data_IF_539889322900
#
_entry.id   IF_539889322900
#
_cell.length_a   1.000
_cell.length_b   1.000
_cell.length_c   1.000
_cell.angle_alpha   90.00
_cell.angle_beta   90.00
_cell.angle_gamma   90.00
#
_symmetry.space_group_name_H-M   'P 1'
#
loop_
_entity.id
_entity.type
_entity.pdbx_description
1 polymer ?
#
# COMPACT_ATOMS: atom_id res chain seq x y z
N UNK A 1 5.63 51.50 -5.46
CA UNK A 1 4.75 50.32 -6.33
C UNK A 1 3.59 51.66 -6.88
N UNK A 2 4.01 51.86 -8.30
CA UNK A 2 3.47 52.99 -9.15
C UNK A 2 2.52 52.46 -9.74
N UNK A 3 1.16 52.77 -9.60
CA UNK A 3 -0.67 52.98 -9.88
C UNK A 3 -0.57 53.53 -11.52
N UNK A 4 -0.81 53.32 -12.64
CA UNK A 4 -0.61 53.49 -13.96
C UNK A 4 -2.16 53.30 -13.94
N UNK A 5 -3.40 54.48 -14.14
CA UNK A 5 -4.28 54.40 -14.55
C UNK A 5 -4.61 54.34 -15.87
N UNK A 6 -4.64 53.08 -16.80
CA UNK A 6 -5.00 53.06 -18.60
C UNK A 6 -6.17 52.65 -18.35
N UNK A 7 -6.89 53.80 -19.39
CA UNK A 7 -8.35 53.23 -19.90
C UNK A 7 -8.03 52.43 -20.99
N UNK A 8 -8.90 51.31 -20.64
CA UNK A 8 -9.45 50.31 -22.11
C UNK A 8 -9.14 50.93 -23.26
N UNK A 9 -9.66 52.08 -23.66
CA UNK A 9 -9.71 53.03 -25.03
C UNK A 9 -8.53 52.99 -25.53
N UNK A 10 -7.58 53.20 -24.65
CA UNK A 10 -6.33 53.30 -24.94
C UNK A 10 -5.46 51.64 -25.71
N UNK A 11 -5.93 51.16 -25.75
CA UNK A 11 -5.57 49.75 -26.26
C UNK A 11 -6.08 49.25 -27.25
N UNK A 12 -5.02 49.33 -28.51
CA UNK A 12 -5.67 48.83 -29.94
C UNK A 12 -6.17 47.15 -29.79
N UNK A 13 -6.94 46.98 -30.17
CA UNK A 13 -7.59 45.41 -30.34
C UNK A 13 -6.22 44.47 -30.41
N UNK A 14 -4.71 44.75 -30.82
CA UNK A 14 -3.78 44.04 -30.85
C UNK A 14 -3.33 43.35 -29.61
N UNK A 15 -3.13 44.67 -28.91
CA UNK A 15 -2.97 44.76 -27.47
C UNK A 15 -3.66 44.15 -26.53
N UNK A 16 -4.95 44.37 -26.60
CA UNK A 16 -6.02 43.30 -26.32
C UNK A 16 -6.18 42.12 -25.92
N UNK A 17 -5.75 41.35 -27.33
CA UNK A 17 -5.66 40.23 -27.20
C UNK A 17 -4.30 39.51 -26.88
N UNK A 18 -3.03 40.31 -27.32
CA UNK A 18 -2.03 39.92 -26.06
C UNK A 18 -1.85 39.56 -24.92
N UNK A 19 -2.30 40.71 -24.41
CA UNK A 19 -2.66 40.89 -22.77
C UNK A 19 -3.58 39.33 -22.61
N UNK A 20 -4.68 38.96 -23.33
CA UNK A 20 -5.70 38.33 -23.10
C UNK A 20 -4.89 36.88 -23.41
N UNK A 21 -4.19 36.65 -24.25
CA UNK A 21 -3.13 35.48 -24.62
C UNK A 21 -2.07 35.23 -23.47
N UNK A 22 -1.48 36.67 -22.80
CA UNK A 22 -0.65 36.10 -21.67
C UNK A 22 -0.96 35.89 -20.57
N UNK A 23 -2.25 36.57 -19.77
CA UNK A 23 -3.09 36.19 -19.08
C UNK A 23 -3.75 34.91 -18.95
N UNK A 24 -4.32 34.20 -20.07
CA UNK A 24 -4.20 33.14 -19.95
C UNK A 24 -3.59 31.77 -20.18
N UNK A 25 -2.44 31.95 -20.54
CA UNK A 25 -0.70 31.97 -20.28
C UNK A 25 0.00 31.02 -19.17
N UNK A 26 -0.64 32.44 -18.13
CA UNK A 26 0.22 32.60 -16.64
C UNK A 26 -0.77 32.16 -15.87
N UNK A 27 -2.25 31.85 -16.42
CA UNK A 27 -3.20 31.25 -15.54
C UNK A 27 -2.86 29.29 -15.53
N UNK A 28 -2.85 29.05 -17.30
CA UNK A 28 -2.60 27.50 -17.06
C UNK A 28 -0.99 27.18 -16.52
N UNK A 29 -0.41 27.53 -16.17
CA UNK A 29 1.16 27.83 -15.87
C UNK A 29 0.93 27.39 -13.93
N UNK A 30 0.40 28.74 -13.73
CA UNK A 30 -0.73 28.49 -11.99
C UNK A 30 -1.59 26.83 -11.74
N UNK A 31 -2.22 27.07 -12.61
CA UNK A 31 -2.90 25.63 -12.46
C UNK A 31 -2.11 24.17 -12.60
N UNK A 32 -1.06 24.41 -13.48
CA UNK A 32 0.04 23.26 -13.46
C UNK A 32 0.80 23.61 -12.57
N UNK A 33 1.00 24.27 -12.00
CA UNK A 33 2.42 23.95 -10.43
C UNK A 33 1.20 23.83 -9.88
N UNK A 34 0.17 24.34 -9.47
CA UNK A 34 -0.71 23.89 -8.13
C UNK A 34 -0.62 22.31 -8.36
N UNK A 35 -1.37 22.17 -9.23
CA UNK A 35 -1.68 20.44 -9.88
C UNK A 35 -0.40 19.53 -9.52
N UNK A 36 0.63 19.70 -9.82
CA UNK A 36 1.96 19.55 -10.12
C UNK A 36 2.30 19.54 -8.22
N UNK A 37 2.35 20.15 -7.54
CA UNK A 37 2.60 20.33 -6.06
C UNK A 37 1.52 19.21 -5.56
N UNK A 38 0.35 19.35 -5.62
CA UNK A 38 -1.11 18.67 -4.86
C UNK A 38 -0.89 17.00 -5.70
N UNK A 39 0.01 16.59 -6.81
CA UNK A 39 0.23 15.47 -7.12
C UNK A 39 1.84 14.51 -6.58
N UNK A 40 2.53 15.98 -6.44
CA UNK A 40 3.80 15.08 -5.50
C UNK A 40 3.60 15.02 -3.98
N UNK A 41 2.24 15.85 -3.64
CA UNK A 41 2.17 15.46 -2.24
C UNK A 41 1.57 14.40 -1.87
N UNK A 42 0.87 14.01 -3.29
CA UNK A 42 0.43 12.70 -2.98
C UNK A 42 1.28 11.34 -3.17
N UNK A 43 2.10 11.45 -3.69
CA UNK A 43 3.50 10.20 -3.65
C UNK A 43 3.47 9.37 -2.17
N UNK A 44 3.10 8.26 -2.45
CA UNK A 44 3.15 7.67 -0.99
C UNK A 44 1.62 7.26 -0.66
N UNK A 45 0.64 8.02 -1.27
CA UNK A 45 -0.87 7.99 -0.87
C UNK A 45 -1.66 7.20 -2.07
N UNK A 46 -3.09 6.99 -1.39
CA UNK A 46 -3.77 6.45 -2.43
C UNK A 46 -4.74 7.21 -3.12
N UNK A 47 -4.85 6.82 -4.06
CA UNK A 47 -5.99 7.77 -5.47
C UNK A 47 -6.99 6.80 -5.42
N UNK A 48 -8.19 7.66 -5.77
CA UNK A 48 -8.97 6.83 -6.38
C UNK A 48 -9.24 7.23 -7.91
N UNK A 49 -9.15 6.83 -9.28
CA UNK A 49 -8.94 6.92 -10.32
C UNK A 49 -9.89 5.57 -11.24
N UNK A 50 -10.09 6.33 -12.35
CA UNK A 50 -11.23 5.79 -13.24
C UNK A 50 -10.92 4.66 -14.42
N UNK A 51 -10.60 3.70 -14.66
CA UNK A 51 -9.98 3.00 -15.91
C UNK A 51 -10.60 3.42 -16.85
N UNK A 52 -9.53 3.73 -18.25
CA UNK A 52 -9.85 4.32 -18.86
C UNK A 52 -10.12 3.35 -20.41
N UNK A 53 -8.68 2.80 -20.31
CA UNK A 53 -8.04 1.60 -21.61
C UNK A 53 -7.13 0.86 -21.17
N UNK A 54 -7.05 0.02 -21.69
CA UNK A 54 -5.80 -0.98 -21.82
C UNK A 54 -4.91 -0.67 -23.22
N UNK A 55 -3.40 -0.68 -22.77
CA UNK A 55 -2.34 -0.60 -23.81
C UNK A 55 -1.49 -1.24 -23.78
N UNK A 56 -1.28 -2.69 -24.51
CA UNK A 56 -0.31 -4.00 -23.88
C UNK A 56 -0.85 -3.69 -22.45
N UNK A 57 -0.05 -4.93 -21.92
CA UNK A 57 -0.27 -4.83 -20.56
C UNK A 57 -0.65 -4.50 -19.41
N UNK A 58 -0.65 -2.56 -19.79
CA UNK A 58 -0.76 -1.71 -18.95
C UNK A 58 -2.50 -1.45 -18.95
N UNK A 59 -2.37 -1.17 -17.78
CA UNK A 59 -3.58 -0.29 -17.20
C UNK A 59 -3.58 1.29 -17.03
N UNK A 60 -4.54 2.10 -18.52
CA UNK A 60 -4.30 3.19 -18.13
C UNK A 60 -5.60 3.88 -17.62
N UNK A 61 -5.69 4.56 -16.31
CA UNK A 61 -6.70 5.15 -15.61
C UNK A 61 -6.37 7.08 -15.69
N UNK A 62 -7.67 7.48 -15.18
CA UNK A 62 -7.97 8.70 -14.99
C UNK A 62 -7.83 9.41 -13.46
N UNK A 63 -7.55 10.07 -13.54
CA UNK A 63 -7.61 11.09 -12.13
C UNK A 63 -7.88 12.66 -12.55
N UNK A 64 -9.15 12.98 -12.47
CA UNK A 64 -9.34 14.35 -13.40
C UNK A 64 -8.81 14.61 -14.78
N UNK A 65 -8.07 15.40 -15.12
CA UNK A 65 -7.38 15.41 -16.19
C UNK A 65 -5.91 14.83 -16.60
N UNK A 66 -5.52 13.56 -15.60
CA UNK A 66 -4.20 13.61 -15.57
C UNK A 66 -4.19 11.48 -15.91
N UNK A 67 -3.48 11.35 -16.51
CA UNK A 67 -2.90 9.98 -16.71
C UNK A 67 -2.66 9.21 -15.66
N UNK A 68 -3.19 8.50 -15.31
CA UNK A 68 -2.67 7.45 -14.10
C UNK A 68 -1.82 5.94 -15.01
N UNK A 69 -1.07 5.67 -15.15
CA UNK A 69 -0.90 4.64 -15.76
C UNK A 69 -0.14 3.13 -14.17
N UNK A 70 -0.67 2.69 -14.95
CA UNK A 70 -0.46 0.99 -13.81
C UNK A 70 0.09 0.04 -14.32
N UNK A 71 1.54 -0.14 -14.44
CA UNK A 71 2.48 -1.29 -15.18
C UNK A 71 2.16 -2.66 -14.75
N UNK A 72 2.17 -3.42 -15.61
CA UNK A 72 1.64 -4.56 -15.27
C UNK A 72 2.93 -5.03 -14.33
N UNK A 73 3.72 -5.15 -14.25
CA UNK A 73 4.72 -5.66 -12.34
C UNK A 73 3.63 -5.03 -10.87
N UNK A 74 3.05 -4.06 -11.47
CA UNK A 74 2.31 -3.37 -10.04
C UNK A 74 1.15 -3.87 -10.36
N UNK A 75 0.54 -4.57 -11.30
CA UNK A 75 -1.04 -5.21 -10.87
C UNK A 75 -0.86 -6.11 -10.04
N UNK A 76 -1.93 -6.26 -9.31
CA UNK A 76 -1.99 -7.17 -8.65
C UNK A 76 -2.50 -8.60 -9.44
N UNK A 77 -2.42 -9.88 -9.12
CA UNK A 77 -2.93 -11.16 -9.80
C UNK A 77 -4.15 -11.66 -9.81
N UNK A 78 -5.01 -10.81 -8.86
CA UNK A 78 -6.06 -11.38 -8.31
C UNK A 78 -7.39 -10.30 -8.81
N UNK A 79 -6.82 -8.96 -9.11
CA UNK A 79 -7.50 -7.80 -9.39
C UNK A 79 -7.92 -8.27 -10.88
N UNK A 80 -9.18 -7.54 -11.14
CA UNK A 80 -10.25 -7.59 -12.23
C UNK A 80 -10.10 -5.72 -12.66
N UNK A 81 -9.80 -5.94 -13.52
CA UNK A 81 -10.20 -4.76 -14.38
C UNK A 81 -11.24 -4.40 -15.35
N UNK A 82 -12.46 -3.37 -15.29
CA UNK A 82 -12.83 -3.10 -16.29
C UNK A 82 -13.30 -1.60 -16.47
N UNK A 83 -13.44 -1.40 -17.97
CA UNK A 83 -13.40 -0.18 -18.03
C UNK A 83 -14.40 1.06 -17.49
N UNK A 84 -14.24 1.71 -17.24
CA UNK A 84 -15.08 2.97 -16.61
C UNK A 84 -15.26 2.61 -14.80
N UNK A 85 -14.68 1.48 -14.43
CA UNK A 85 -14.68 1.44 -13.00
C UNK A 85 -14.01 2.15 -12.02
N UNK A 86 -13.85 2.51 -10.93
CA UNK A 86 -12.94 3.51 -9.95
C UNK A 86 -12.35 2.26 -9.28
N UNK A 87 -10.98 2.56 -9.40
CA UNK A 87 -9.71 1.49 -8.30
C UNK A 87 -9.02 2.92 -7.97
N UNK A 88 -8.67 1.91 -6.20
CA UNK A 88 -7.98 3.00 -5.75
C UNK A 88 -6.22 2.31 -5.91
N UNK A 89 -5.55 3.68 -6.15
CA UNK A 89 -4.06 3.03 -6.66
C UNK A 89 -3.49 3.71 -5.75
N UNK A 90 -1.97 3.50 -4.94
CA UNK A 90 -1.07 4.08 -4.82
C UNK A 90 -0.01 4.83 -5.63
N UNK A 91 0.16 5.54 -5.37
CA UNK A 91 1.07 6.81 -5.87
C UNK A 91 2.54 6.21 -6.41
N UNK A 92 2.83 6.42 -6.98
CA UNK A 92 4.61 5.84 -6.88
C UNK A 92 5.63 6.92 -7.09
N UNK A 93 4.88 7.66 -8.16
CA UNK A 93 5.79 9.06 -9.27
C UNK A 93 5.20 9.52 -9.78
N UNK A 94 5.56 10.73 -10.27
CA UNK A 94 4.60 11.92 -10.55
C UNK A 94 5.55 12.30 -11.83
N UNK A 95 5.98 11.83 -13.45
CA UNK A 95 6.15 12.13 -14.39
C UNK A 95 5.85 13.22 -15.26
N UNK A 96 6.79 14.55 -15.28
CA UNK A 96 6.69 15.51 -16.16
C UNK A 96 7.42 14.83 -17.36
N UNK A 97 7.16 15.19 -18.73
CA UNK A 97 7.70 14.73 -19.87
C UNK A 97 9.03 16.03 -19.67
N UNK A 98 9.62 15.80 -20.71
CA UNK A 98 10.89 16.48 -20.75
C UNK A 98 9.98 17.98 -21.58
N UNK A 99 10.45 19.21 -21.22
CA UNK A 99 10.38 20.48 -22.06
C UNK A 99 11.13 20.36 -23.40
N UNK A 100 10.04 19.91 -24.16
CA UNK A 100 10.78 19.82 -25.62
C UNK A 100 10.79 21.69 -25.74
N UNK A 101 11.88 21.88 -26.82
CA UNK A 101 11.87 23.04 -27.12
C UNK A 101 10.77 23.86 -27.53
N UNK A 102 10.68 25.04 -26.73
CA UNK A 102 9.58 26.08 -26.78
C UNK A 102 8.28 25.82 -26.54
N UNK A 103 7.62 24.47 -26.36
CA UNK A 103 6.43 23.60 -25.71
C UNK A 103 6.47 23.83 -24.18
N UNK A 104 6.03 24.12 -23.56
CA UNK A 104 5.60 23.53 -22.55
C UNK A 104 4.78 22.67 -21.53
N UNK A 105 5.09 21.28 -21.55
CA UNK A 105 4.46 20.37 -20.94
C UNK A 105 2.69 20.97 -20.54
N UNK A 106 1.94 20.35 -21.03
CA UNK A 106 0.42 20.29 -20.45
C UNK A 106 0.48 19.08 -19.52
N UNK A 107 -1.05 19.69 -18.19
CA UNK A 107 -1.24 18.51 -17.68
C UNK A 107 -1.55 17.48 -17.75
N UNK A 108 -2.00 17.14 -18.82
CA UNK A 108 -2.42 16.07 -19.55
C UNK A 108 -1.45 15.43 -19.93
N UNK A 109 0.17 15.88 -20.22
CA UNK A 109 1.09 15.42 -20.67
C UNK A 109 2.06 14.66 -19.51
N UNK A 110 1.29 14.79 -18.44
CA UNK A 110 1.55 14.36 -17.03
C UNK A 110 1.63 13.10 -16.84
N UNK A 111 2.18 11.84 -16.42
CA UNK A 111 2.31 10.67 -15.86
C UNK A 111 2.03 10.30 -14.38
N UNK A 112 1.76 9.78 -13.75
CA UNK A 112 1.43 8.94 -12.67
C UNK A 112 1.33 7.88 -12.82
N UNK A 113 2.85 7.09 -12.26
CA UNK A 113 2.89 6.13 -12.28
C UNK A 113 2.33 5.37 -10.43
N UNK A 114 1.76 4.12 -11.09
CA UNK A 114 0.80 4.10 -9.89
C UNK A 114 1.35 2.22 -9.53
N UNK A 115 0.55 1.86 -8.15
CA UNK A 115 0.88 0.56 -7.98
C UNK A 115 -0.38 -0.34 -7.09
N UNK A 116 -0.62 -1.78 -7.34
CA UNK A 116 -1.69 -2.11 -6.63
C UNK A 116 -0.63 -3.34 -5.57
N UNK A 117 0.28 -3.35 -5.79
CA UNK A 117 1.34 -4.49 -5.19
C UNK A 117 1.58 -3.56 -4.30
N UNK A 118 2.47 -2.54 -3.82
CA UNK A 118 2.66 -2.15 -2.47
C UNK A 118 2.48 -2.47 -1.41
N UNK A 119 3.41 -2.94 -0.50
CA UNK A 119 2.62 -3.16 1.31
C UNK A 119 2.28 -2.05 1.49
N UNK A 120 3.15 -0.59 1.16
CA UNK A 120 1.89 0.24 1.41
C UNK A 120 1.00 1.07 1.23
N UNK A 121 0.19 0.73 0.16
CA UNK A 121 -1.53 0.21 -0.27
C UNK A 121 -2.28 0.02 0.88
N UNK A 122 -1.55 -1.31 1.36
CA UNK A 122 -2.25 -1.79 2.40
C UNK A 122 -2.35 -1.31 3.84
N UNK A 123 -1.18 -0.41 4.13
CA UNK A 123 -1.13 0.30 5.23
C UNK A 123 -2.21 1.57 5.36
N UNK A 124 -2.17 2.44 3.70
CA UNK A 124 -2.90 3.62 3.76
C UNK A 124 -4.55 3.35 3.63
N UNK A 125 -4.56 1.97 3.20
CA UNK A 125 -6.37 1.64 3.24
C UNK A 125 -6.33 1.36 4.68
N UNK A 126 -5.81 1.24 5.33
CA UNK A 126 -6.27 0.98 7.11
C UNK A 126 -5.98 2.19 7.46
N UNK A 127 -5.13 3.11 6.96
CA UNK A 127 -5.42 4.37 7.48
C UNK A 127 -6.75 4.94 7.68
N UNK A 128 -7.23 5.16 6.24
CA UNK A 128 -8.59 5.32 5.55
C UNK A 128 -9.36 5.22 6.41
N UNK A 129 -9.54 3.80 7.16
CA UNK A 129 -10.99 2.97 7.22
C UNK A 129 -10.45 2.69 8.79
N UNK A 130 -9.42 3.08 9.92
CA UNK A 130 -9.19 2.78 11.16
C UNK A 130 -8.92 4.33 11.42
N UNK A 131 -9.62 4.91 12.19
CA UNK A 131 -9.14 6.32 12.85
C UNK A 131 -8.06 6.21 13.78
N UNK A 132 -7.88 5.31 14.73
CA UNK A 132 -6.90 4.91 15.78
C UNK A 132 -5.81 5.16 15.03
N UNK A 133 -5.71 4.46 13.53
CA UNK A 133 -4.36 4.46 12.62
C UNK A 133 -3.93 5.98 12.53
N UNK A 134 -5.39 6.62 11.80
CA UNK A 134 -5.45 7.73 11.39
C UNK A 134 -5.25 9.10 12.61
N UNK A 135 -5.44 8.72 13.65
CA UNK A 135 -5.02 9.67 14.73
C UNK A 135 -3.59 9.17 15.32
N UNK A 136 -2.86 8.20 14.86
CA UNK A 136 -1.40 7.66 15.56
C UNK A 136 -1.60 7.67 16.81
N UNK A 137 -2.53 6.54 17.26
CA UNK A 137 -2.97 6.24 18.76
C UNK A 137 -2.17 4.41 18.48
N UNK A 138 -3.01 3.75 17.37
CA UNK A 138 -2.20 2.58 16.67
C UNK A 138 -1.15 2.80 15.84
N UNK A 139 -0.12 2.21 16.08
CA UNK A 139 0.75 2.45 14.48
C UNK A 139 1.13 0.81 14.04
N UNK A 140 1.23 0.71 12.92
CA UNK A 140 1.78 -0.20 11.79
C UNK A 140 3.23 -0.39 12.35
N UNK A 141 3.85 -1.13 12.77
CA UNK A 141 4.90 -1.63 12.86
C UNK A 141 5.69 -2.42 11.78
N UNK A 142 4.97 -3.77 11.21
CA UNK A 142 5.53 -4.09 9.60
C UNK A 142 4.52 -4.54 8.89
N UNK A 143 4.92 -4.67 7.67
CA UNK A 143 3.81 -5.15 6.50
C UNK A 143 4.34 -6.39 6.10
N UNK A 144 4.30 -7.35 5.71
CA UNK A 144 4.64 -8.47 5.20
C UNK A 144 3.28 -9.06 3.86
N UNK A 145 3.64 -9.31 2.62
CA UNK A 145 2.57 -9.00 1.58
C UNK A 145 2.94 -9.43 0.54
N UNK A 146 1.93 -10.72 0.17
CA UNK A 146 2.07 -11.37 -1.39
C UNK A 146 0.70 -11.05 -2.09
N UNK A 147 1.15 -9.84 -2.98
CA UNK A 147 0.01 -9.28 -3.83
C UNK A 147 -1.21 -10.45 -3.95
N UNK A 148 -2.45 -10.02 -3.90
CA UNK A 148 -3.44 -11.12 -4.19
C UNK A 148 -3.59 -12.30 -3.63
N UNK A 149 -2.81 -12.63 -2.60
CA UNK A 149 -3.13 -13.86 -1.75
C UNK A 149 -3.41 -13.01 -0.41
N UNK A 150 -2.10 -12.48 0.03
CA UNK A 150 -2.23 -12.60 1.50
C UNK A 150 -1.71 -11.22 2.62
N UNK A 151 -1.93 -10.71 3.17
CA UNK A 151 -0.97 -9.82 4.04
C UNK A 151 -1.51 -9.97 5.17
N UNK A 152 0.04 -9.49 6.00
CA UNK A 152 0.29 -9.57 7.37
C UNK A 152 0.54 -8.31 7.73
N UNK A 153 -0.32 -7.94 8.99
CA UNK A 153 -0.21 -6.04 9.32
C UNK A 153 0.45 -6.53 10.85
N UNK A 154 1.55 -5.99 11.10
CA UNK A 154 1.79 -6.01 12.39
C UNK A 154 1.26 -4.89 13.04
N UNK A 155 0.46 -4.40 14.23
CA UNK A 155 -0.44 -3.42 14.81
C UNK A 155 0.53 -3.47 16.36
N UNK A 156 0.43 -1.71 17.00
CA UNK A 156 0.53 -1.89 17.91
C UNK A 156 0.00 -0.52 18.83
N UNK A 157 -0.19 -0.80 19.96
CA UNK A 157 -1.28 0.36 20.43
C UNK A 157 0.15 1.78 21.61
N UNK A 158 0.19 2.67 21.38
CA UNK A 158 0.80 3.34 22.16
C UNK A 158 0.14 3.37 23.42
N UNK A 159 -1.73 3.47 23.68
CA UNK A 159 -2.64 3.52 24.99
C UNK A 159 -2.89 2.13 25.24
N UNK A 160 -2.40 1.78 26.07
CA UNK A 160 -2.79 0.52 26.91
C UNK A 160 -4.19 0.01 26.73
N UNK A 161 -5.13 1.15 26.77
CA UNK A 161 -6.52 1.05 27.22
C UNK A 161 -6.80 0.91 25.48
N UNK A 162 -6.29 0.58 24.51
CA UNK A 162 -6.82 0.63 23.29
C UNK A 162 -6.11 -1.32 22.81
N UNK A 163 -7.39 -1.73 22.16
CA UNK A 163 -6.86 -2.83 21.63
C UNK A 163 -6.62 -2.53 20.27
N UNK A 164 -4.90 -2.73 19.92
CA UNK A 164 -4.78 -2.40 18.66
C UNK A 164 -5.63 -3.04 17.67
N UNK A 165 -5.46 -5.03 17.57
CA UNK A 165 -5.83 -5.85 16.88
C UNK A 165 -7.05 -5.23 16.47
N UNK A 166 -8.16 -5.22 17.79
CA UNK A 166 -9.83 -5.07 17.68
C UNK A 166 -10.04 -3.55 17.19
N UNK A 167 -9.38 -2.61 16.83
CA UNK A 167 -9.37 -1.33 16.78
C UNK A 167 -9.77 -1.88 15.13
N UNK A 168 -8.27 -2.57 14.26
CA UNK A 168 -8.17 -2.57 13.25
C UNK A 168 -9.39 -3.36 12.55
N UNK A 169 -9.20 -4.83 13.56
CA UNK A 169 -10.91 -5.32 12.95
C UNK A 169 -12.32 -4.65 12.60
N UNK A 170 -12.87 -3.91 13.65
CA UNK A 170 -13.70 -3.15 14.27
C UNK A 170 -14.72 -3.85 14.39
N UNK A 171 -15.99 -3.56 13.99
CA UNK A 171 -17.06 -4.45 14.68
C UNK A 171 -17.54 -5.45 14.01
N UNK A 172 -17.13 -6.75 14.18
CA UNK A 172 -17.55 -8.02 13.40
C UNK A 172 -16.70 -8.12 12.72
N UNK A 173 -15.65 -7.59 12.42
CA UNK A 173 -14.41 -7.66 11.24
C UNK A 173 -15.07 -6.61 10.23
N UNK A 174 -15.94 -5.64 10.00
CA UNK A 174 -16.25 -4.99 9.15
C UNK A 174 -15.00 -4.14 8.39
N UNK A 175 -14.02 -3.60 8.90
CA UNK A 175 -13.07 -2.77 8.87
C UNK A 175 -11.99 -3.63 7.62
N UNK A 176 -11.55 -4.53 8.21
CA UNK A 176 -10.51 -5.41 7.48
C UNK A 176 -11.81 -5.78 6.11
N UNK A 177 -12.68 -6.44 6.01
CA UNK A 177 -13.41 -6.88 5.00
C UNK A 177 -13.56 -5.86 4.11
N UNK A 178 -13.84 -5.07 4.14
CA UNK A 178 -13.81 -3.60 3.23
C UNK A 178 -12.94 -3.27 2.58
N UNK A 179 -11.49 -3.34 3.42
CA UNK A 179 -10.23 -3.50 2.81
C UNK A 179 -9.72 -4.72 1.63
N UNK A 180 -10.26 -5.79 2.83
CA UNK A 180 -10.46 -7.01 1.83
C UNK A 180 -10.88 -7.20 0.48
N UNK A 181 -12.16 -6.16 0.57
CA UNK A 181 -13.32 -6.67 -0.93
C UNK A 181 -12.60 -5.20 -2.06
N UNK A 182 -11.95 -4.32 -1.41
CA UNK A 182 -11.31 -3.24 -2.07
C UNK A 182 -10.04 -4.22 -3.24
N UNK A 183 -9.42 -5.04 -2.10
CA UNK A 183 -8.08 -5.51 -2.62
C UNK A 183 -8.52 -7.39 -3.52
N UNK A 184 -10.03 -6.98 -3.98
CA UNK A 184 -10.20 -8.15 -4.43
C UNK A 184 -10.36 -9.70 -3.69
N UNK A 185 -10.37 -10.07 -2.33
CA UNK A 185 -10.47 -10.88 -1.61
C UNK A 185 -8.86 -11.34 -0.98
N UNK A 186 -8.04 -10.71 -1.26
CA UNK A 186 -6.84 -10.68 -0.39
C UNK A 186 -6.81 -10.93 0.99
N UNK A 187 -6.37 -11.85 1.66
CA UNK A 187 -6.49 -11.84 2.87
C UNK A 187 -5.58 -11.30 3.70
N UNK A 188 -6.32 -10.63 5.06
CA UNK A 188 -5.48 -9.88 5.67
C UNK A 188 -5.81 -10.21 6.93
N UNK A 189 -4.82 -10.28 8.06
CA UNK A 189 -4.22 -11.05 8.89
C UNK A 189 -3.54 -9.88 9.76
N UNK A 190 -4.83 -9.02 11.12
CA UNK A 190 -3.63 -7.98 11.79
C UNK A 190 -3.14 -8.90 13.19
N UNK A 191 -2.43 -8.71 13.71
CA UNK A 191 -1.69 -9.26 14.38
C UNK A 191 -0.97 -8.33 15.38
N UNK A 192 -1.00 -8.38 16.70
CA UNK A 192 -0.27 -7.78 17.19
C UNK A 192 1.31 -7.88 17.61
N UNK A 193 1.91 -6.74 17.27
CA UNK A 193 3.44 -6.68 17.32
C UNK A 193 3.98 -6.70 18.92
N UNK A 194 4.89 -7.09 19.11
CA UNK A 194 5.52 -7.47 20.52
C UNK A 194 7.03 -7.21 20.07
N UNK A 195 7.60 -7.05 21.26
CA UNK A 195 8.90 -6.96 21.71
C UNK A 195 10.06 -7.93 22.07
N UNK A 196 8.70 -9.15 22.30
CA UNK A 196 9.56 -10.54 22.46
C UNK A 196 9.15 -10.74 21.36
N UNK A 197 10.25 -11.61 20.58
CA UNK A 197 10.51 -11.94 19.19
C UNK A 197 9.83 -13.19 19.31
N UNK A 198 9.89 -14.06 20.31
CA UNK A 198 8.98 -15.80 20.32
C UNK A 198 7.64 -15.44 20.56
N UNK A 199 7.08 -14.11 21.30
CA UNK A 199 6.14 -13.93 21.45
C UNK A 199 5.34 -13.21 20.11
N UNK A 200 6.01 -12.49 19.07
CA UNK A 200 5.96 -12.11 18.01
C UNK A 200 5.74 -12.92 16.62
N UNK A 201 6.78 -14.01 17.14
CA UNK A 201 6.76 -15.08 16.02
C UNK A 201 5.31 -16.54 15.66
N UNK A 202 5.09 -16.16 17.15
CA UNK A 202 3.66 -16.90 17.29
C UNK A 202 2.69 -16.16 16.96
N UNK A 203 2.59 -15.13 17.41
CA UNK A 203 1.41 -14.14 16.68
C UNK A 203 1.50 -14.17 15.63
N UNK A 204 2.63 -14.29 14.32
CA UNK A 204 2.39 -14.10 13.21
C UNK A 204 2.33 -15.24 11.99
N UNK A 205 2.23 -16.22 13.13
CA UNK A 205 2.03 -17.46 12.24
C UNK A 205 0.11 -17.85 12.26
N UNK A 206 -0.57 -17.34 13.02
CA UNK A 206 -1.49 -17.02 13.09
C UNK A 206 -2.41 -17.07 11.19
N UNK A 207 -3.32 -18.02 11.44
CA UNK A 207 -4.26 -18.14 12.61
C UNK A 207 -3.95 -19.53 12.73
N UNK A 208 -2.71 -20.26 12.98
CA UNK A 208 -2.06 -21.54 13.10
C UNK A 208 -1.87 -21.32 15.01
N UNK A 209 -2.44 -22.34 15.47
CA UNK A 209 -1.52 -22.41 16.80
C UNK A 209 0.10 -22.86 17.13
N UNK A 210 0.91 -22.54 18.27
CA UNK A 210 1.83 -22.69 18.18
C UNK A 210 1.96 -23.34 19.82
N UNK A 211 3.08 -23.93 19.35
CA UNK A 211 3.35 -24.65 21.32
C UNK A 211 4.36 -23.88 22.00
N UNK A 212 5.67 -24.12 20.84
CA UNK A 212 7.01 -23.54 21.57
C UNK A 212 7.68 -22.94 20.45
N UNK A 213 8.13 -21.66 20.31
CA UNK A 213 9.26 -21.13 19.27
C UNK A 213 10.30 -21.37 20.56
N UNK A 214 11.34 -21.54 19.51
CA UNK A 214 12.93 -21.62 20.27
C UNK A 214 13.71 -20.94 19.30
N UNK A 215 14.49 -20.11 19.95
CA UNK A 215 14.65 -18.91 19.59
C UNK A 215 16.51 -19.57 19.26
N UNK A 216 16.96 -19.43 17.81
CA UNK A 216 18.37 -19.02 17.94
C UNK A 216 19.27 -17.81 17.70
N UNK A 217 19.09 -16.91 18.48
CA UNK A 217 19.54 -15.22 18.32
C UNK A 217 20.73 -15.19 17.26
N UNK A 218 21.55 -16.10 17.22
CA UNK A 218 23.06 -15.57 16.71
C UNK A 218 22.67 -15.98 15.51
N UNK A 219 21.94 -16.69 14.57
CA UNK A 219 21.44 -17.18 13.35
C UNK A 219 20.29 -16.00 12.77
N UNK A 220 19.64 -15.89 13.79
CA UNK A 220 18.23 -15.16 13.72
C UNK A 220 17.18 -15.92 13.16
N UNK A 221 17.25 -16.94 13.66
CA UNK A 221 16.24 -18.43 13.15
C UNK A 221 15.32 -19.10 14.50
N UNK A 222 13.93 -19.31 14.05
CA UNK A 222 13.77 -19.90 15.16
C UNK A 222 12.75 -21.40 14.66
N UNK A 223 12.97 -22.42 15.27
CA UNK A 223 12.59 -23.56 15.56
C UNK A 223 11.07 -23.75 15.98
N UNK A 224 9.98 -23.75 15.18
CA UNK A 224 8.23 -23.61 16.05
C UNK A 224 7.99 -24.39 16.02
N UNK A 225 7.55 -25.28 16.67
CA UNK A 225 6.89 -26.88 17.04
C UNK A 225 5.23 -26.13 17.15
N UNK A 226 4.81 -27.10 16.25
CA UNK A 226 3.08 -26.76 15.81
C UNK A 226 2.24 -28.38 16.40
N UNK A 227 0.84 -28.20 16.63
CA UNK A 227 0.51 -29.55 17.15
C UNK A 227 0.29 -30.07 15.84
N UNK A 228 0.63 -31.43 15.59
CA UNK A 228 0.07 -32.00 13.97
C UNK A 228 -0.70 -31.57 12.90
N UNK A 229 -1.72 -31.23 13.46
CA UNK A 229 -3.11 -31.02 13.06
C UNK A 229 -2.57 -29.47 12.22
N UNK A 230 -2.02 -28.83 12.62
CA UNK A 230 -2.03 -27.07 12.23
C UNK A 230 -0.70 -26.82 11.37
N UNK A 231 0.31 -27.83 11.26
CA UNK A 231 1.22 -28.00 10.39
C UNK A 231 0.83 -27.39 8.91
N UNK A 232 -0.21 -27.91 8.48
CA UNK A 232 -0.53 -27.16 6.84
C UNK A 232 -0.87 -25.74 7.32
N UNK A 233 -1.74 -25.86 8.20
CA UNK A 233 -1.86 -24.60 8.48
C UNK A 233 -0.83 -23.36 9.07
N UNK A 234 -0.01 -23.81 9.46
CA UNK A 234 1.08 -22.81 10.05
C UNK A 234 2.21 -22.55 8.69
N UNK A 235 2.25 -23.66 8.03
CA UNK A 235 2.97 -22.95 6.64
C UNK A 235 2.29 -22.52 5.40
N UNK A 236 0.98 -22.69 5.51
CA UNK A 236 -0.13 -22.08 4.66
C UNK A 236 0.20 -22.75 3.08
N UNK A 237 -0.67 -22.50 1.97
CA UNK A 237 -0.33 -23.21 0.87
C UNK A 237 0.44 -22.68 0.33
N UNK A 238 1.39 -23.39 -0.34
CA UNK A 238 2.42 -23.34 -1.05
C UNK A 238 3.72 -22.22 -0.41
N UNK A 239 3.30 -22.28 1.29
CA UNK A 239 4.37 -21.65 1.95
C UNK A 239 4.20 -20.09 2.29
N UNK A 240 2.60 -19.73 1.96
CA UNK A 240 2.77 -18.11 1.80
C UNK A 240 2.67 -17.94 3.47
N UNK A 241 2.02 -18.46 4.47
CA UNK A 241 1.87 -17.91 5.78
C UNK A 241 3.26 -18.31 6.69
N UNK A 242 4.79 -18.79 6.32
CA UNK A 242 5.54 -18.82 6.98
C UNK A 242 6.21 -18.26 6.43
N UNK A 243 6.15 -17.79 4.91
CA UNK A 243 7.18 -16.83 4.23
C UNK A 243 6.41 -15.50 4.92
N UNK A 244 5.65 -15.43 4.85
CA UNK A 244 4.64 -13.62 4.87
C UNK A 244 5.14 -13.45 7.05
N UNK A 245 5.27 -14.86 7.86
CA UNK A 245 5.79 -14.59 9.02
C UNK A 245 6.99 -14.17 9.68
N UNK A 246 8.22 -14.92 8.65
CA UNK A 246 9.42 -14.30 8.07
C UNK A 246 9.95 -13.17 7.74
N UNK A 247 8.95 -12.56 6.78
CA UNK A 247 9.66 -11.05 6.23
C UNK A 247 8.77 -10.22 7.56
N UNK A 248 7.78 -10.73 8.41
CA UNK A 248 7.10 -10.00 8.93
C UNK A 248 7.99 -9.37 10.30
N UNK A 249 8.74 -10.90 10.77
CA UNK A 249 9.46 -10.93 11.77
C UNK A 249 10.78 -10.83 11.64
N UNK A 250 11.00 -10.77 10.97
CA UNK A 250 12.62 -10.53 10.39
C UNK A 250 13.80 -12.13 10.67
N UNK A 251 12.94 -12.90 11.25
CA UNK A 251 13.44 -14.38 11.44
C UNK A 251 13.20 -15.24 10.54
N UNK A 252 13.93 -16.39 10.45
CA UNK A 252 13.83 -17.63 9.49
C UNK A 252 13.37 -18.49 10.28
N UNK A 253 12.36 -19.32 9.89
CA UNK A 253 11.02 -19.99 10.66
C UNK A 253 11.31 -21.18 9.69
N UNK A 254 11.69 -22.26 10.85
CA UNK A 254 11.80 -23.74 10.97
C UNK A 254 10.60 -24.31 11.18
N UNK A 255 9.53 -24.67 10.94
CA UNK A 255 8.39 -25.05 11.36
C UNK A 255 8.14 -26.48 11.55
N UNK A 256 7.93 -27.33 12.41
CA UNK A 256 7.80 -28.79 12.92
C UNK A 256 6.63 -29.21 13.38
N UNK A 257 6.36 -30.64 13.40
CA UNK A 257 4.90 -30.99 13.75
C UNK A 257 5.63 -31.24 15.43
N UNK A 258 5.04 -31.75 16.43
CA UNK A 258 5.34 -32.48 17.81
C UNK A 258 5.99 -33.43 17.44
N UNK A 259 5.31 -34.35 16.48
CA UNK A 259 5.79 -36.07 15.95
C UNK A 259 7.50 -35.97 14.83
N UNK A 260 7.51 -34.94 14.36
CA UNK A 260 8.84 -34.61 13.92
C UNK A 260 9.74 -34.38 14.73
N UNK A 261 9.62 -33.89 15.66
CA UNK A 261 10.57 -33.03 16.73
C UNK A 261 11.11 -34.77 17.88
N UNK A 262 9.69 -35.52 18.14
CA UNK A 262 9.97 -36.92 18.93
C UNK A 262 10.71 -37.81 18.25
N UNK A 263 10.42 -37.55 16.75
CA UNK A 263 10.86 -38.82 15.97
C UNK A 263 12.76 -38.35 15.81
N UNK A 264 13.16 -36.96 15.49
CA UNK A 264 14.11 -36.32 15.41
C UNK A 264 15.08 -36.73 16.67
N UNK A 265 14.67 -36.57 18.15
CA UNK A 265 15.03 -36.75 19.34
C UNK A 265 15.26 -38.76 19.21
N UNK A 266 14.66 -38.90 19.03
CA UNK A 266 14.83 -40.71 19.17
C UNK A 266 15.68 -41.05 18.23
N UNK A 267 16.10 -40.07 17.27
CA UNK A 267 17.22 -40.86 15.86
C UNK A 267 18.72 -40.66 16.66
N UNK A 268 18.42 -39.05 17.29
CA UNK A 268 19.46 -38.88 17.85
C UNK A 268 19.81 -39.73 19.32
N UNK A 269 19.26 -40.26 19.64
CA UNK A 269 19.88 -41.06 20.94
C UNK A 269 19.57 -42.61 20.78
N UNK A 270 19.49 -43.02 19.58
CA UNK A 270 19.99 -44.31 19.25
C UNK A 270 21.22 -44.30 18.73
#
# INVERSE_FOLDING_TARGET
TVQIEASIEQFGRVAVQNAFQVLTQRLRELEREHALRELNASIGDVITARIERFVGPKVLLSYGRIEVVLPEKHQSPRDTYEIGEPLKVLVLEVKAPPTERGREPRLRDMKVIASRTEPLLVARLLAHEVPEIASGDVEIKAIAREPGERTKVAVHSKNPLIDAVGACLGQRGMRVQAITNELFGEHIDIIEWSSDPAQFIRDALSPARVNRVILDAAKKSALVVVPNNQLRQAVGRGGVNVRLAEQLTGWSLEVRSEEEIAKAEKEKSA
#
